data_IF_131984276760
#
_entry.id   IF_131984276760
#
_cell.length_a   1.000
_cell.length_b   1.000
_cell.length_c   1.000
_cell.angle_alpha   90.00
_cell.angle_beta   90.00
_cell.angle_gamma   90.00
#
_symmetry.space_group_name_H-M   'P 1'
#
loop_
_entity.id
_entity.type
_entity.pdbx_description
1 polymer ?
#
# COMPACT_ATOMS: atom_id res chain seq x y z
N UNK A 1 -13.83 -21.78 30.66
CA UNK A 1 -13.53 -20.52 31.25
C UNK A 1 -15.32 -19.74 30.09
N UNK A 2 -15.93 -19.60 30.94
CA UNK A 2 -17.35 -19.16 30.77
C UNK A 2 -17.60 -17.95 31.26
N UNK A 3 -16.91 -16.87 30.86
CA UNK A 3 -16.84 -15.80 30.77
C UNK A 3 -17.45 -14.65 30.05
N UNK A 4 -17.84 -14.87 28.88
CA UNK A 4 -18.96 -14.72 27.56
C UNK A 4 -20.35 -14.62 28.53
N UNK A 5 -20.52 -15.78 28.85
CA UNK A 5 -22.30 -16.17 29.41
C UNK A 5 -22.60 -15.13 30.79
N UNK A 6 -21.52 -15.44 31.16
CA UNK A 6 -21.46 -14.47 32.97
C UNK A 6 -21.76 -13.46 32.51
N UNK A 7 -20.94 -12.45 31.85
CA UNK A 7 -21.22 -10.89 31.68
C UNK A 7 -22.50 -10.96 30.60
N UNK A 8 -22.79 -11.34 30.21
CA UNK A 8 -23.89 -11.48 29.35
C UNK A 8 -25.35 -11.06 29.92
N UNK A 9 -25.14 -12.58 31.19
CA UNK A 9 -26.00 -12.34 32.20
C UNK A 9 -26.81 -11.54 33.40
N UNK A 10 -25.19 -10.78 33.61
CA UNK A 10 -25.11 -9.61 34.38
C UNK A 10 -25.39 -8.16 33.65
N UNK A 11 -25.21 -8.22 32.39
CA UNK A 11 -25.88 -7.36 31.34
C UNK A 11 -27.28 -7.33 31.33
N UNK A 12 -28.31 -8.31 30.96
CA UNK A 12 -29.29 -8.28 31.51
C UNK A 12 -29.52 -8.13 33.02
N UNK A 13 -29.39 -7.77 33.83
CA UNK A 13 -29.91 -7.66 35.00
C UNK A 13 -29.10 -5.97 35.14
N UNK A 14 -28.54 -5.16 34.02
CA UNK A 14 -27.55 -4.34 34.56
C UNK A 14 -29.31 -2.81 34.60
N UNK A 15 -29.80 -2.55 35.74
CA UNK A 15 -30.38 -1.69 35.55
C UNK A 15 -29.99 -0.26 36.14
N UNK A 16 -30.13 0.71 34.80
CA UNK A 16 -29.21 1.66 34.69
C UNK A 16 -30.54 3.22 35.36
N UNK A 17 -30.09 4.09 35.30
CA UNK A 17 -30.40 5.67 35.26
C UNK A 17 -30.43 6.28 33.88
N UNK A 18 -31.65 7.28 34.06
CA UNK A 18 -31.88 7.91 32.65
C UNK A 18 -30.05 8.61 32.50
N UNK A 19 -29.80 9.07 33.25
CA UNK A 19 -28.50 10.01 32.83
C UNK A 19 -27.55 8.65 32.71
N UNK A 20 -27.58 7.52 33.23
CA UNK A 20 -26.20 6.55 32.96
C UNK A 20 -26.53 6.39 31.43
N UNK A 21 -27.87 5.99 31.41
CA UNK A 21 -28.21 5.62 29.93
C UNK A 21 -28.08 6.84 28.51
N UNK A 22 -28.12 8.13 29.00
CA UNK A 22 -28.08 8.97 28.30
C UNK A 22 -26.74 9.08 27.84
N UNK A 23 -25.68 9.13 28.46
CA UNK A 23 -24.04 8.50 28.81
C UNK A 23 -23.29 7.69 28.13
N UNK A 24 -24.45 6.12 28.32
CA UNK A 24 -24.11 5.10 27.18
C UNK A 24 -24.11 5.11 26.01
N UNK A 25 -25.69 5.58 25.46
CA UNK A 25 -25.88 6.43 23.74
C UNK A 25 -25.26 7.78 23.23
N UNK A 26 -24.21 8.11 24.85
CA UNK A 26 -24.13 9.34 23.88
C UNK A 26 -24.94 10.79 23.64
N UNK A 27 -26.33 10.43 23.87
CA UNK A 27 -27.30 11.42 23.64
C UNK A 27 -27.92 11.88 24.99
N UNK A 28 -28.39 13.05 25.01
CA UNK A 28 -29.03 13.99 25.98
C UNK A 28 -30.25 13.06 26.78
N UNK A 29 -30.69 13.69 28.02
CA UNK A 29 -31.72 12.70 28.71
C UNK A 29 -33.24 13.35 28.01
N UNK A 30 -33.03 14.57 27.27
CA UNK A 30 -34.23 14.98 26.74
C UNK A 30 -34.48 13.94 25.29
N UNK A 31 -33.69 13.48 25.13
CA UNK A 31 -33.61 12.15 23.71
C UNK A 31 -33.83 10.71 24.41
N UNK A 32 -33.58 10.49 25.40
CA UNK A 32 -34.05 9.56 26.18
C UNK A 32 -35.71 9.33 26.88
N UNK A 33 -35.99 10.62 27.10
CA UNK A 33 -37.54 10.92 27.87
C UNK A 33 -38.45 10.31 26.13
N UNK A 34 -37.83 11.19 24.80
CA UNK A 34 -38.55 10.94 23.81
C UNK A 34 -38.74 9.59 23.45
N UNK A 35 -37.07 9.24 23.60
CA UNK A 35 -37.34 7.51 22.95
C UNK A 35 -38.46 6.70 24.09
N UNK A 36 -38.49 6.92 25.40
CA UNK A 36 -39.44 6.46 26.34
C UNK A 36 -40.95 6.91 25.78
N UNK A 37 -40.85 8.25 25.61
CA UNK A 37 -42.76 8.24 24.70
C UNK A 37 -42.74 7.29 23.81
N UNK A 38 -41.89 7.29 22.92
CA UNK A 38 -41.91 6.36 21.45
C UNK A 38 -41.93 4.99 21.87
N UNK A 39 -41.59 4.71 23.17
CA UNK A 39 -42.25 3.17 23.74
C UNK A 39 -40.93 2.65 24.27
N UNK A 40 -39.95 2.77 23.94
CA UNK A 40 -38.72 2.28 24.68
C UNK A 40 -39.07 1.60 26.08
N UNK A 41 -38.94 0.74 26.61
CA UNK A 41 -39.27 -0.23 27.71
C UNK A 41 -38.03 0.56 29.37
N UNK A 42 -38.85 0.65 29.84
CA UNK A 42 -39.05 1.15 31.56
C UNK A 42 -38.76 0.32 32.30
N UNK A 43 -38.82 0.58 33.19
CA UNK A 43 -38.83 -0.30 34.85
C UNK A 43 -39.51 0.50 35.24
N UNK A 44 -40.23 0.07 36.64
CA UNK A 44 -40.26 0.96 37.64
C UNK A 44 -39.91 1.75 38.20
N UNK A 45 -40.36 3.53 38.60
CA UNK A 45 -39.69 4.78 39.15
C UNK A 45 -38.37 5.36 38.39
N UNK A 46 -38.57 4.98 37.16
CA UNK A 46 -37.23 5.52 35.81
C UNK A 46 -36.04 5.11 36.06
N UNK A 47 -35.68 4.06 36.10
CA UNK A 47 -34.70 3.11 36.24
C UNK A 47 -35.12 1.83 34.34
N UNK A 48 -33.55 1.66 33.99
CA UNK A 48 -33.97 1.65 32.61
C UNK A 48 -33.10 0.39 32.37
N UNK A 49 -33.66 -0.91 31.92
CA UNK A 49 -32.98 -2.55 31.97
C UNK A 49 -32.03 -2.06 30.70
N UNK A 50 -31.20 -1.65 30.73
CA UNK A 50 -29.67 -1.39 29.30
C UNK A 50 -29.88 -2.46 28.19
N UNK A 51 -29.89 -3.72 28.23
CA UNK A 51 -29.80 -4.43 27.60
C UNK A 51 -31.69 -4.35 26.23
N UNK A 52 -32.37 -4.33 26.92
CA UNK A 52 -33.95 -3.97 26.33
C UNK A 52 -33.71 -2.79 26.02
N UNK A 53 -33.29 -1.65 26.33
CA UNK A 53 -33.20 -0.61 25.65
C UNK A 53 -32.37 -0.67 24.47
N UNK A 54 -31.34 -1.21 24.69
CA UNK A 54 -30.38 -1.62 23.28
C UNK A 54 -30.99 -2.20 22.05
N UNK A 55 -32.03 -3.10 22.65
CA UNK A 55 -32.78 -3.84 21.90
C UNK A 55 -33.63 -3.16 21.12
N UNK A 56 -34.27 -2.28 21.78
CA UNK A 56 -35.29 -1.45 21.17
C UNK A 56 -34.46 -0.54 20.29
N UNK A 57 -33.37 -0.25 20.87
CA UNK A 57 -32.35 0.94 19.92
C UNK A 57 -32.17 0.51 18.43
N UNK A 58 -31.86 -0.63 18.80
CA UNK A 58 -31.03 -1.25 17.42
C UNK A 58 -32.53 -1.52 16.14
N UNK A 59 -33.62 -1.89 16.56
CA UNK A 59 -35.21 -2.26 15.95
C UNK A 59 -35.97 -0.89 15.83
N UNK A 60 -35.45 -0.06 16.19
CA UNK A 60 -36.53 1.29 15.91
C UNK A 60 -35.55 2.48 15.56
N UNK A 61 -34.61 2.43 16.03
CA UNK A 61 -33.70 3.84 15.72
C UNK A 61 -32.49 3.15 14.75
N UNK A 62 -31.32 1.96 14.89
CA UNK A 62 -30.15 1.60 14.48
C UNK A 62 -30.51 0.85 13.00
N UNK A 63 -31.81 0.30 12.80
CA UNK A 63 -32.49 0.15 11.54
C UNK A 63 -32.32 0.70 10.30
N UNK A 64 -31.81 0.27 9.56
CA UNK A 64 -31.83 1.26 8.27
C UNK A 64 -33.33 1.17 7.89
N UNK A 65 -33.52 2.22 6.74
CA UNK A 65 -34.48 2.82 6.51
C UNK A 65 -35.03 2.20 5.32
N UNK A 66 -34.26 1.36 4.54
CA UNK A 66 -34.17 0.29 3.42
C UNK A 66 -33.05 -0.33 3.16
N UNK A 67 -32.98 -1.56 2.60
CA UNK A 67 -31.91 -1.98 2.19
C UNK A 67 -31.10 -1.02 1.53
N UNK A 68 -31.40 -0.41 0.56
CA UNK A 68 -30.56 0.45 0.06
C UNK A 68 -29.60 1.55 0.96
N UNK A 69 -30.13 1.81 1.94
CA UNK A 69 -29.10 2.62 3.24
C UNK A 69 -28.40 1.43 3.40
N UNK A 70 -28.57 0.72 3.87
CA UNK A 70 -27.86 -0.91 4.28
C UNK A 70 -26.55 -1.34 3.73
N UNK A 71 -26.71 -1.22 2.30
CA UNK A 71 -26.02 -1.20 1.42
C UNK A 71 -24.80 -0.30 1.25
N UNK A 72 -25.38 0.97 1.52
CA UNK A 72 -24.23 2.14 1.41
C UNK A 72 -23.58 2.10 2.79
N UNK A 73 -24.11 1.85 3.88
CA UNK A 73 -23.29 1.77 4.97
C UNK A 73 -22.42 0.91 4.92
N UNK A 74 -22.57 -0.70 4.67
CA UNK A 74 -21.73 -1.66 4.49
C UNK A 74 -20.37 -0.89 3.43
N UNK A 75 -20.66 -0.03 2.64
CA UNK A 75 -19.60 0.44 1.58
C UNK A 75 -19.09 1.42 2.10
N UNK A 76 -19.42 2.36 3.06
CA UNK A 76 -18.85 2.97 3.32
C UNK A 76 -17.98 2.78 4.24
N UNK A 77 -18.48 1.72 4.96
CA UNK A 77 -17.61 0.54 6.41
C UNK A 77 -16.52 0.16 5.48
N UNK A 78 -16.29 -0.36 4.49
CA UNK A 78 -15.39 -1.24 3.41
C UNK A 78 -14.89 -0.10 3.11
N UNK A 79 -14.91 0.84 2.67
CA UNK A 79 -14.38 1.65 2.27
C UNK A 79 -13.14 2.28 3.17
N UNK A 80 -13.75 3.13 4.58
CA UNK A 80 -13.16 3.16 5.81
C UNK A 80 -12.38 2.08 6.02
N UNK A 81 -12.61 0.76 6.13
CA UNK A 81 -11.64 0.01 6.01
C UNK A 81 -10.08 -0.55 5.38
N UNK A 82 -10.47 -0.25 4.18
CA UNK A 82 -10.10 -0.39 3.15
C UNK A 82 -8.65 0.78 3.55
N UNK A 83 -9.47 2.33 3.63
CA UNK A 83 -8.41 3.80 3.92
C UNK A 83 -7.74 3.42 4.91
N UNK A 84 -7.72 2.64 6.40
CA UNK A 84 -7.25 2.56 7.33
C UNK A 84 -5.87 1.54 7.08
N UNK A 85 -6.39 0.89 6.33
CA UNK A 85 -5.49 -0.19 6.06
C UNK A 85 -4.49 0.33 5.25
N UNK A 86 -4.48 1.21 4.40
CA UNK A 86 -3.75 1.59 3.33
C UNK A 86 -2.60 3.00 4.03
N UNK A 87 -3.38 3.72 5.13
CA UNK A 87 -2.45 4.48 6.17
C UNK A 87 -2.17 3.61 7.17
N UNK A 88 -2.15 2.47 7.70
CA UNK A 88 -1.53 1.20 8.43
C UNK A 88 -0.29 1.26 7.79
N UNK A 89 -0.53 0.77 6.26
CA UNK A 89 0.58 -0.20 5.63
C UNK A 89 1.49 1.27 5.25
N UNK A 90 0.79 2.63 5.35
CA UNK A 90 2.22 3.49 4.45
C UNK A 90 2.97 4.01 6.22
N UNK A 91 2.12 3.99 7.73
CA UNK A 91 2.92 4.36 8.49
C UNK A 91 4.02 2.94 9.19
N UNK A 92 3.64 1.93 8.98
CA UNK A 92 4.41 0.77 8.71
C UNK A 92 5.60 0.93 7.79
N UNK A 93 5.40 1.58 6.76
CA UNK A 93 6.48 1.85 5.54
C UNK A 93 7.62 2.41 6.46
N UNK A 94 6.67 3.63 7.38
CA UNK A 94 8.07 4.73 7.16
C UNK A 94 8.32 4.33 8.93
N UNK A 95 7.95 3.42 9.31
CA UNK A 95 8.70 3.12 10.71
C UNK A 95 9.29 1.78 10.65
N UNK A 96 9.48 1.70 9.64
CA UNK A 96 10.37 -0.42 9.62
C UNK A 96 11.38 0.01 10.20
N UNK A 97 12.05 -0.83 10.73
CA UNK A 97 13.35 -1.02 11.62
C UNK A 97 14.89 -0.66 10.42
N UNK A 98 15.52 0.10 10.87
CA UNK A 98 16.74 0.03 9.64
C UNK A 98 17.90 -1.47 9.65
N UNK A 99 17.44 -2.21 10.31
CA UNK A 99 18.00 -3.19 10.12
C UNK A 99 17.10 -4.19 9.29
N UNK A 100 16.32 -4.12 9.03
CA UNK A 100 15.39 -4.98 7.79
C UNK A 100 15.85 -3.86 6.46
N UNK A 101 16.21 -2.82 6.21
CA UNK A 101 16.98 -2.58 5.13
C UNK A 101 17.85 -2.76 4.94
N UNK A 102 18.72 -3.01 5.66
CA UNK A 102 20.16 -3.72 5.91
C UNK A 102 20.08 -5.04 5.01
N UNK A 103 19.21 -5.45 5.82
CA UNK A 103 18.88 -6.80 5.44
C UNK A 103 18.55 -7.40 3.91
N UNK A 104 17.15 -6.60 3.47
CA UNK A 104 16.70 -6.28 2.43
C UNK A 104 18.18 -6.29 1.06
N UNK A 105 18.66 -4.78 1.55
CA UNK A 105 20.27 -4.58 0.53
C UNK A 105 21.25 -6.00 0.68
N UNK A 106 21.38 -6.46 1.84
CA UNK A 106 22.38 -7.53 1.35
C UNK A 106 21.66 -8.78 1.08
N UNK A 107 20.62 -9.12 0.56
CA UNK A 107 19.75 -10.12 0.25
C UNK A 107 19.94 -9.73 -1.40
N UNK A 108 19.72 -8.14 -2.08
CA UNK A 108 19.77 -7.57 -3.32
C UNK A 108 20.70 -8.03 -3.77
N UNK A 109 22.01 -7.67 -3.18
CA UNK A 109 23.33 -7.75 -2.99
C UNK A 109 23.80 -9.21 -3.59
N UNK A 110 23.40 -10.10 -2.81
CA UNK A 110 23.78 -11.45 -3.37
C UNK A 110 23.07 -12.29 -4.20
N UNK A 111 21.62 -11.77 -4.76
CA UNK A 111 20.84 -12.19 -5.39
C UNK A 111 21.56 -11.59 -6.51
N UNK A 112 22.36 -10.00 -6.72
CA UNK A 112 22.48 -9.96 -7.95
C UNK A 112 24.13 -10.83 -8.29
N UNK A 113 25.17 -10.94 -7.21
CA UNK A 113 26.23 -11.52 -7.55
C UNK A 113 25.76 -13.39 -8.03
N UNK A 114 24.68 -13.53 -7.36
CA UNK A 114 23.94 -15.26 -7.96
C UNK A 114 24.02 -14.77 -9.50
N UNK A 115 23.43 -13.87 -10.24
CA UNK A 115 22.35 -13.50 -11.40
C UNK A 115 24.18 -13.01 -12.15
N UNK A 116 24.97 -12.60 -11.75
CA UNK A 116 26.81 -12.50 -12.70
C UNK A 116 27.36 -14.01 -12.73
N UNK A 117 26.75 -14.87 -11.28
CA UNK A 117 27.52 -15.91 -11.29
C UNK A 117 26.82 -16.66 -12.15
N UNK A 118 25.63 -16.58 -12.61
CA UNK A 118 24.81 -17.55 -13.38
C UNK A 118 25.17 -16.86 -15.29
N UNK A 119 25.54 -15.90 -15.26
CA UNK A 119 25.96 -15.13 -16.58
C UNK A 119 26.97 -15.48 -16.67
N UNK A 120 27.72 -16.20 -16.14
CA UNK A 120 28.96 -16.80 -17.17
C UNK A 120 28.83 -18.33 -17.26
N UNK A 121 28.01 -18.78 -17.14
CA UNK A 121 27.70 -20.34 -17.42
C UNK A 121 26.48 -19.84 -18.75
N UNK A 122 25.56 -18.99 -18.81
CA UNK A 122 25.04 -18.91 -19.32
C UNK A 122 25.77 -18.06 -20.99
N UNK A 123 26.77 -17.06 -20.37
CA UNK A 123 27.14 -16.73 -21.55
C UNK A 123 28.48 -17.14 -22.34
N UNK A 124 29.11 -18.48 -21.48
CA UNK A 124 30.11 -18.99 -22.14
C UNK A 124 29.59 -20.33 -23.86
N UNK A 125 28.88 -20.80 -23.58
CA UNK A 125 27.97 -21.39 -24.82
C UNK A 125 28.09 -20.58 -26.08
N UNK A 126 27.64 -19.11 -25.48
CA UNK A 126 27.11 -18.06 -26.77
C UNK A 126 28.22 -17.65 -26.96
N UNK A 127 29.40 -17.29 -26.45
CA UNK A 127 30.62 -16.72 -26.66
C UNK A 127 31.59 -17.73 -27.75
N UNK A 128 31.40 -18.99 -27.52
CA UNK A 128 32.25 -19.78 -28.38
C UNK A 128 32.11 -19.52 -30.06
N UNK A 129 30.23 -19.50 -29.96
CA UNK A 129 30.56 -19.46 -31.45
C UNK A 129 30.36 -18.14 -32.10
N UNK A 130 31.26 -16.84 -31.57
CA UNK A 130 31.32 -15.47 -31.91
C UNK A 130 32.87 -15.61 -32.38
N UNK A 131 33.04 -15.05 -33.82
CA UNK A 131 33.91 -14.81 -33.81
C UNK A 131 34.27 -13.55 -34.22
N UNK A 132 33.93 -12.15 -33.91
CA UNK A 132 34.67 -11.23 -33.70
C UNK A 132 34.30 -10.59 -31.87
N UNK A 133 34.95 -9.76 -31.96
CA UNK A 133 35.17 -9.25 -30.50
C UNK A 133 34.47 -8.49 -30.24
N UNK A 134 33.84 -7.63 -31.17
CA UNK A 134 32.56 -6.65 -31.31
C UNK A 134 31.31 -7.17 -30.92
N UNK A 135 31.17 -8.26 -31.80
CA UNK A 135 29.88 -8.93 -31.56
C UNK A 135 29.99 -9.58 -30.37
N UNK A 136 31.13 -9.90 -29.42
CA UNK A 136 30.82 -10.70 -28.41
C UNK A 136 30.59 -9.61 -27.08
N UNK A 137 31.29 -8.10 -27.53
CA UNK A 137 30.99 -7.28 -26.54
C UNK A 137 29.49 -6.67 -26.43
N UNK A 138 28.50 -6.79 -27.43
CA UNK A 138 27.46 -6.71 -27.37
C UNK A 138 26.38 -7.06 -27.18
N UNK A 139 26.24 -8.53 -26.95
CA UNK A 139 25.97 -9.36 -26.39
C UNK A 139 26.32 -9.37 -24.93
N UNK A 140 27.42 -9.19 -24.30
CA UNK A 140 27.76 -9.26 -22.82
C UNK A 140 27.06 -8.46 -22.59
N UNK A 141 27.14 -6.58 -23.14
CA UNK A 141 26.54 -5.80 -22.73
C UNK A 141 24.84 -5.52 -22.66
N UNK A 142 24.48 -6.12 -23.76
CA UNK A 142 23.13 -6.47 -23.62
C UNK A 142 22.61 -7.69 -22.29
N UNK A 143 23.24 -8.39 -22.24
CA UNK A 143 23.04 -9.48 -20.83
C UNK A 143 23.35 -8.47 -20.11
N UNK A 144 24.23 -7.86 -19.48
CA UNK A 144 24.56 -7.15 -18.13
C UNK A 144 23.47 -5.85 -17.92
N UNK A 145 22.98 -5.13 -19.17
CA UNK A 145 21.67 -4.33 -19.23
C UNK A 145 20.64 -4.29 -18.79
N UNK A 146 20.33 -6.03 -19.58
CA UNK A 146 19.03 -6.81 -19.22
C UNK A 146 18.97 -7.27 -17.35
N UNK A 147 20.06 -7.08 -16.87
CA UNK A 147 20.47 -7.97 -15.50
C UNK A 147 20.10 -6.54 -14.75
N UNK A 148 20.93 -5.84 -15.03
CA UNK A 148 20.97 -4.23 -14.20
C UNK A 148 19.25 -3.67 -14.21
N UNK A 149 18.53 -3.63 -15.17
CA UNK A 149 17.43 -3.38 -15.35
C UNK A 149 15.98 -4.30 -14.38
N UNK A 150 16.74 -5.28 -14.43
CA UNK A 150 15.96 -6.21 -13.86
C UNK A 150 16.05 -5.82 -12.46
N UNK A 151 16.92 -5.46 -11.74
CA UNK A 151 17.66 -5.70 -10.37
C UNK A 151 17.53 -3.92 -9.82
N UNK A 152 17.32 -3.16 -10.62
CA UNK A 152 16.53 -1.78 -10.08
C UNK A 152 15.26 -1.72 -10.17
N UNK A 153 14.51 -2.50 -10.78
CA UNK A 153 13.20 -2.27 -10.96
C UNK A 153 12.52 -3.25 -10.10
N UNK A 154 12.93 -4.09 -9.46
CA UNK A 154 12.10 -5.15 -8.47
C UNK A 154 12.53 -5.42 -7.23
N UNK A 155 12.35 -3.93 -6.40
CA UNK A 155 12.73 -4.15 -5.16
C UNK A 155 11.63 -3.70 -3.88
N UNK A 156 11.20 -4.64 -3.03
CA UNK A 156 10.92 -3.83 -2.27
C UNK A 156 11.13 -2.78 -1.09
N UNK A 157 11.92 -2.21 -1.14
CA UNK A 157 12.79 -0.99 -0.47
C UNK A 157 13.66 -0.16 -1.66
N UNK A 158 13.19 -0.70 -2.82
CA UNK A 158 13.10 0.94 -4.09
C UNK A 158 12.08 1.41 -4.50
N UNK A 159 11.62 2.27 -4.62
CA UNK A 159 10.84 3.21 -4.81
C UNK A 159 11.14 2.86 -6.50
N UNK A 160 10.43 2.42 -6.90
CA UNK A 160 10.31 2.78 -8.62
C UNK A 160 10.51 4.01 -8.71
N UNK A 161 11.51 4.37 -8.98
CA UNK A 161 12.17 5.80 -9.72
C UNK A 161 10.87 5.98 -11.04
N UNK A 162 9.75 6.34 -10.27
CA UNK A 162 8.67 6.35 -11.76
C UNK A 162 8.82 7.77 -11.76
N UNK A 163 9.98 8.79 -11.62
CA UNK A 163 9.88 10.09 -12.11
C UNK A 163 10.13 9.61 -13.70
N UNK A 164 9.06 9.79 -14.07
CA UNK A 164 8.76 10.59 -15.72
C UNK A 164 10.17 11.89 -16.18
N UNK A 165 11.16 11.24 -15.76
CA UNK A 165 12.00 12.27 -16.58
C UNK A 165 12.12 12.32 -17.75
N UNK A 166 10.97 13.41 -18.15
CA UNK A 166 11.78 13.57 -19.82
C UNK A 166 12.74 13.74 -19.92
N UNK A 167 13.72 13.40 -20.49
CA UNK A 167 15.16 13.70 -20.59
C UNK A 167 14.74 13.67 -22.03
N UNK A 168 14.61 15.49 -21.88
CA UNK A 168 14.98 16.75 -22.45
C UNK A 168 15.95 16.98 -22.60
N UNK A 169 16.99 16.39 -23.40
CA UNK A 169 18.00 16.93 -24.17
C UNK A 169 18.98 16.51 -23.05
N UNK A 170 19.58 14.98 -23.78
CA UNK A 170 21.58 15.48 -24.12
C UNK A 170 21.50 15.15 -25.33
N UNK A 171 21.04 15.15 -26.08
CA UNK A 171 20.57 15.46 -27.92
C UNK A 171 21.82 16.94 -27.90
N UNK A 172 22.15 17.66 -28.03
CA UNK A 172 22.50 18.83 -27.46
C UNK A 172 23.97 18.77 -27.74
N UNK A 173 24.61 17.71 -26.89
CA UNK A 173 26.25 17.19 -26.32
C UNK A 173 26.40 16.38 -27.37
N UNK A 174 25.71 15.72 -27.74
CA UNK A 174 25.97 14.61 -28.69
C UNK A 174 26.09 15.03 -30.55
N UNK A 175 24.66 16.31 -30.93
CA UNK A 175 25.19 16.62 -31.82
C UNK A 175 26.17 17.85 -31.97
N UNK A 176 27.04 18.18 -31.11
CA UNK A 176 28.21 19.03 -31.05
C UNK A 176 29.55 18.00 -31.21
N UNK A 177 29.38 17.01 -30.61
CA UNK A 177 30.35 16.32 -30.94
C UNK A 177 30.33 15.64 -32.21
N UNK A 178 29.27 15.05 -32.89
CA UNK A 178 28.94 14.56 -34.49
C UNK A 178 29.22 15.40 -35.33
N UNK A 179 29.00 16.93 -35.31
CA UNK A 179 29.37 18.02 -35.71
C UNK A 179 30.70 18.47 -36.36
N UNK A 180 31.81 18.34 -35.02
CA UNK A 180 32.89 18.55 -34.81
C UNK A 180 33.72 17.14 -35.37
N UNK A 181 33.55 16.22 -35.15
CA UNK A 181 33.69 14.94 -36.16
C UNK A 181 33.70 14.54 -37.40
N UNK A 182 32.45 15.13 -38.31
CA UNK A 182 31.81 15.36 -39.48
C UNK A 182 32.84 16.65 -40.40
N UNK A 183 32.97 17.62 -39.55
CA UNK A 183 33.98 18.63 -39.98
C UNK A 183 35.42 18.06 -39.87
N UNK A 184 35.99 17.41 -38.92
CA UNK A 184 37.18 17.13 -39.30
C UNK A 184 37.88 16.53 -40.62
N UNK A 185 36.34 15.25 -40.35
CA UNK A 185 36.51 13.96 -41.84
C UNK A 185 36.74 14.78 -43.01
N UNK A 186 35.48 16.01 -42.95
CA UNK A 186 35.92 16.88 -44.36
C UNK A 186 36.88 17.64 -44.93
N UNK A 187 37.98 18.02 -43.93
CA UNK A 187 39.22 18.50 -43.64
C UNK A 187 40.32 17.55 -44.05
N UNK A 188 40.06 16.27 -43.83
CA UNK A 188 41.25 15.51 -44.14
C UNK A 188 41.11 14.71 -45.53
N UNK A 189 40.04 14.65 -46.12
CA UNK A 189 39.91 13.91 -47.46
C UNK A 189 40.55 14.92 -48.95
N UNK A 190 41.12 16.30 -48.65
CA UNK A 190 41.69 17.33 -49.43
C UNK A 190 43.03 17.55 -49.60
N UNK A 191 43.85 16.48 -48.81
CA UNK A 191 45.42 16.36 -49.33
C UNK A 191 45.46 14.96 -49.41
N UNK A 192 45.70 14.89 -50.29
CA UNK A 192 46.40 13.55 -51.44
C UNK A 192 45.94 13.78 -53.11
N UNK A 193 46.13 14.45 -53.80
CA UNK A 193 46.49 14.53 -54.79
C UNK A 193 47.39 15.91 -55.32
#
# INVERSE_FOLDING_TARGET
MNTGKSTINKLEQLVCTAPELAYFFEVTDSTIRKWTAGGMPKLARGSFNLMACFAWWQENINKPASDKEERARERYWLAKAAAIELELSSKQAENRPKTEYVEAWKTRTTDLQKSLESARIALAPILINIHSEIEAAEVINKFIRGMLESYCNEGRFTEVFSEQISVKLHSSTLRKSQRCIRARAKKGVNKHD
#
